data_IF_438536085352
#
_entry.id   IF_438536085352
#
_cell.length_a   1.000
_cell.length_b   1.000
_cell.length_c   1.000
_cell.angle_alpha   90.00
_cell.angle_beta   90.00
_cell.angle_gamma   90.00
#
_symmetry.space_group_name_H-M   'P 1'
#
loop_
_entity.id
_entity.type
_entity.pdbx_description
1 polymer ?
#
# COMPACT_ATOMS: atom_id res chain seq x y z
N UNK A 1 -10.28 6.18 7.26
CA UNK A 1 -9.20 5.65 7.21
C UNK A 1 -8.94 4.84 8.71
N UNK A 2 -8.58 3.88 8.95
CA UNK A 2 -8.62 3.12 10.41
C UNK A 2 -7.60 3.86 10.87
N UNK A 3 -7.36 3.69 12.23
CA UNK A 3 -6.11 4.72 13.14
C UNK A 3 -5.05 4.43 12.41
N UNK A 4 -4.57 3.38 12.52
CA UNK A 4 -3.32 2.15 11.80
C UNK A 4 -2.57 3.35 10.38
N UNK A 5 -3.94 3.60 9.63
CA UNK A 5 -3.14 4.40 8.70
C UNK A 5 -2.79 5.91 8.87
N UNK A 6 -3.22 6.54 9.89
CA UNK A 6 -2.90 7.47 10.19
C UNK A 6 -1.12 7.69 10.77
N UNK A 7 -0.86 6.74 11.48
CA UNK A 7 0.74 6.59 11.83
C UNK A 7 1.75 6.31 10.44
N UNK A 8 1.41 6.28 9.95
CA UNK A 8 2.31 5.67 8.61
C UNK A 8 2.12 6.26 7.68
N UNK A 9 3.25 7.18 7.18
CA UNK A 9 3.45 8.14 5.87
C UNK A 9 2.74 7.67 4.39
N UNK A 10 2.79 6.43 4.41
CA UNK A 10 2.45 5.19 2.99
C UNK A 10 1.54 3.96 3.39
N UNK A 11 0.48 3.95 3.16
CA UNK A 11 -0.55 2.91 3.69
C UNK A 11 -0.57 2.13 2.33
N UNK A 12 -1.67 1.18 2.57
CA UNK A 12 -2.22 0.06 1.44
C UNK A 12 -3.13 0.48 0.23
N UNK A 13 -4.00 1.85 0.99
CA UNK A 13 -4.68 2.73 0.11
C UNK A 13 -3.77 3.60 -0.69
N UNK A 14 -2.62 3.49 -0.60
CA UNK A 14 -2.03 4.71 -1.78
C UNK A 14 -1.32 3.66 -2.73
N UNK A 15 -1.23 2.55 -2.66
CA UNK A 15 -1.13 1.53 -3.40
C UNK A 15 -2.04 1.12 -4.47
N UNK A 16 -3.45 1.17 -3.97
CA UNK A 16 -4.54 0.63 -4.53
C UNK A 16 -5.66 1.78 -5.49
N UNK A 17 -5.67 2.92 -4.39
CA UNK A 17 -6.16 4.42 -4.95
C UNK A 17 -5.24 4.45 -6.75
N UNK A 18 -4.51 4.61 -6.95
CA UNK A 18 -4.30 4.77 -8.37
C UNK A 18 -4.44 3.92 -9.25
N UNK A 19 -4.66 2.15 -9.21
CA UNK A 19 -5.45 1.55 -9.97
C UNK A 19 -6.54 1.49 -10.11
N UNK A 20 -7.13 1.96 -8.49
CA UNK A 20 -8.95 1.88 -9.34
C UNK A 20 -9.22 3.31 -9.52
N UNK A 21 -8.20 4.27 -10.07
CA UNK A 21 -8.35 5.40 -10.84
C UNK A 21 -8.35 5.51 -12.23
N UNK A 22 -7.28 4.33 -12.30
CA UNK A 22 -7.10 3.88 -13.70
C UNK A 22 -7.79 2.99 -14.32
N UNK A 23 -9.05 2.30 -13.59
CA UNK A 23 -9.64 1.47 -13.83
C UNK A 23 -9.90 0.33 -13.69
N UNK A 24 -8.57 0.01 -13.12
CA UNK A 24 -8.75 -1.71 -12.49
C UNK A 24 -9.54 -2.01 -11.64
N UNK A 25 -10.13 -2.92 -11.48
CA UNK A 25 -11.15 -3.62 -10.88
C UNK A 25 -10.42 -4.67 -10.08
N UNK A 26 -9.75 -4.31 -8.65
CA UNK A 26 -9.26 -5.07 -7.03
C UNK A 26 -9.99 -5.74 -6.97
N UNK A 27 -9.79 -6.81 -7.06
CA UNK A 27 -10.62 -8.56 -6.21
C UNK A 27 -9.88 -8.40 -4.71
N UNK A 28 -10.59 -9.32 -3.84
CA UNK A 28 -10.40 -9.42 -2.91
C UNK A 28 -9.00 -10.47 -2.53
N UNK A 29 -8.91 -11.25 -3.58
CA UNK A 29 -7.62 -11.51 -3.80
C UNK A 29 -6.59 -11.04 -3.58
N UNK A 30 -6.21 -10.16 -4.72
CA UNK A 30 -5.35 -9.18 -4.52
C UNK A 30 -5.29 -8.22 -3.32
N UNK A 31 -6.34 -8.01 -2.54
CA UNK A 31 -6.39 -7.21 -1.73
C UNK A 31 -5.85 -7.65 -0.34
N UNK A 32 -6.33 -9.76 -0.34
CA UNK A 32 -5.53 -9.95 0.65
C UNK A 32 -4.04 -10.21 0.59
N UNK A 33 -3.58 -10.15 -0.58
CA UNK A 33 -1.91 -10.37 -0.98
C UNK A 33 -1.35 -9.13 -0.52
N UNK A 34 -1.72 -7.76 -0.90
CA UNK A 34 -1.14 -6.37 -0.66
C UNK A 34 -1.19 -6.30 0.93
N UNK A 35 -2.68 -7.33 2.19
CA UNK A 35 -1.69 -7.22 3.45
C UNK A 35 -0.90 -7.71 4.24
N UNK A 36 -0.55 -8.69 3.25
CA UNK A 36 0.32 -9.58 3.64
C UNK A 36 2.19 -9.22 3.09
N UNK A 37 1.86 -8.44 1.91
CA UNK A 37 3.26 -8.58 0.89
C UNK A 37 3.94 -6.81 1.00
N UNK A 38 3.94 -6.64 2.07
CA UNK A 38 4.72 -4.87 2.54
C UNK A 38 4.70 -4.73 4.09
N UNK A 39 6.13 -5.22 4.60
CA UNK A 39 6.90 -4.19 5.90
C UNK A 39 7.17 -2.97 5.66
N UNK A 40 6.53 -1.88 5.84
CA UNK A 40 6.88 -0.61 6.06
C UNK A 40 8.45 -0.52 6.99
N UNK A 41 9.04 -0.34 6.86
CA UNK A 41 10.64 -0.09 7.26
C UNK A 41 10.76 0.91 8.12
N UNK A 42 9.53 2.23 8.23
CA UNK A 42 9.37 3.51 8.72
C UNK A 42 10.87 4.22 8.63
N UNK A 43 11.26 4.15 7.38
CA UNK A 43 12.67 4.88 6.63
C UNK A 43 12.98 6.49 6.72
N UNK A 44 13.61 7.12 7.44
CA UNK A 44 13.41 8.69 7.73
C UNK A 44 13.17 9.29 6.47
N UNK A 45 13.80 9.19 5.13
CA UNK A 45 13.45 9.19 3.92
C UNK A 45 12.65 8.09 3.17
N UNK A 46 11.48 8.54 2.70
CA UNK A 46 10.52 7.75 2.22
C UNK A 46 10.71 7.30 0.34
N UNK A 47 11.18 6.31 0.53
CA UNK A 47 11.65 5.74 -1.18
C UNK A 47 10.23 5.16 -2.24
N UNK A 48 9.02 5.20 -1.15
CA UNK A 48 8.07 4.15 -2.18
C UNK A 48 8.23 5.75 -3.53
N UNK A 49 7.63 5.04 -4.33
CA UNK A 49 7.08 3.72 -5.10
C UNK A 49 8.09 2.79 -4.90
N UNK A 50 9.52 2.84 -5.50
CA UNK A 50 10.64 2.29 -5.08
C UNK A 50 10.80 1.30 -4.05
N UNK A 51 10.51 1.18 -2.97
CA UNK A 51 10.00 0.15 -1.56
C UNK A 51 9.75 -0.58 -1.84
N UNK A 52 10.13 -1.69 -1.01
CA UNK A 52 9.86 -2.83 -1.09
C UNK A 52 8.13 -3.27 -0.51
N UNK A 53 7.84 -2.18 0.23
CA UNK A 53 6.13 -1.72 0.60
C UNK A 53 5.41 -2.19 -0.43
N UNK A 54 4.47 -3.13 -0.52
CA UNK A 54 3.56 -3.21 -1.44
C UNK A 54 4.07 -4.17 -2.63
N UNK A 55 5.30 -4.42 -2.83
CA UNK A 55 5.77 -5.29 -3.53
C UNK A 55 4.94 -6.79 -3.42
N UNK A 56 4.31 -7.31 -4.65
CA UNK A 56 4.43 -9.30 -4.00
C UNK A 56 5.08 -9.26 -5.08
#
# INVERSE_FOLDING_TARGET
IPACGMYHKITIFDLIVPRVLAGEKIGRKELAELGYGGLCQNCTSCSYPACSFGKV
#
